data_IF_984579215595
#
_entry.id   IF_984579215595
#
_cell.length_a   1.000
_cell.length_b   1.000
_cell.length_c   1.000
_cell.angle_alpha   90.00
_cell.angle_beta   90.00
_cell.angle_gamma   90.00
#
_symmetry.space_group_name_H-M   'P 1'
#
loop_
_entity.id
_entity.type
_entity.pdbx_description
1 polymer ?
#
# COMPACT_ATOMS: atom_id res chain seq x y z
N UNK A 1 34.49 -20.04 -27.79
CA UNK A 1 34.65 -18.75 -26.59
C UNK A 1 33.79 -17.94 -26.09
N UNK A 2 32.96 -17.98 -24.79
CA UNK A 2 31.77 -17.77 -24.67
C UNK A 2 32.07 -15.98 -24.63
N UNK A 3 31.37 -15.40 -24.71
CA UNK A 3 31.02 -13.94 -24.00
C UNK A 3 29.80 -13.51 -24.04
N UNK A 4 29.03 -13.71 -22.82
CA UNK A 4 27.81 -13.82 -22.23
C UNK A 4 27.93 -11.90 -22.18
N UNK A 5 27.05 -12.01 -22.76
CA UNK A 5 26.34 -10.42 -22.89
C UNK A 5 25.47 -10.40 -21.72
N UNK A 6 25.73 -10.47 -20.52
CA UNK A 6 24.74 -10.12 -19.62
C UNK A 6 23.99 -9.08 -19.75
N UNK A 7 22.76 -9.68 -20.05
CA UNK A 7 21.28 -8.60 -19.87
C UNK A 7 21.62 -7.45 -18.84
N UNK A 8 22.37 -6.17 -18.57
CA UNK A 8 21.91 -5.15 -17.70
C UNK A 8 20.71 -5.18 -17.77
N UNK A 9 19.79 -5.91 -16.48
CA UNK A 9 18.27 -5.53 -16.28
C UNK A 9 18.62 -3.59 -15.86
N UNK A 10 18.95 -2.56 -16.51
CA UNK A 10 18.90 -1.69 -16.42
C UNK A 10 16.74 -1.15 -15.83
N UNK A 11 17.48 -0.76 -14.65
CA UNK A 11 16.19 -0.23 -13.77
C UNK A 11 14.94 0.90 -15.30
N UNK A 12 14.17 0.23 -14.48
CA UNK A 12 12.46 1.06 -15.31
C UNK A 12 11.76 0.41 -16.18
N UNK A 13 11.71 -0.79 -16.37
CA UNK A 13 10.24 -1.13 -17.23
C UNK A 13 9.31 -2.70 -16.27
N UNK A 14 8.95 -1.85 -15.41
CA UNK A 14 7.30 -3.00 -15.27
C UNK A 14 6.37 -2.16 -14.46
N UNK A 15 6.41 -0.86 -14.54
CA UNK A 15 5.54 -0.01 -13.48
C UNK A 15 4.12 0.13 -13.86
N UNK A 16 3.57 -0.50 -14.64
CA UNK A 16 1.97 0.12 -14.88
C UNK A 16 1.40 -0.68 -14.44
N UNK A 17 1.63 -1.37 -13.57
CA UNK A 17 1.02 -2.57 -12.70
C UNK A 17 0.68 -1.70 -11.03
N UNK A 18 -0.56 -1.44 -10.84
CA UNK A 18 -0.97 -0.76 -9.70
C UNK A 18 0.09 -1.86 -8.29
N UNK A 19 0.76 -0.74 -7.15
CA UNK A 19 1.07 -1.77 -6.42
C UNK A 19 0.34 -2.33 -5.77
N UNK A 20 -0.97 -2.74 -5.44
CA UNK A 20 -1.93 -3.54 -4.97
C UNK A 20 -1.92 -4.71 -5.75
N UNK A 21 -2.34 -5.20 -6.99
CA UNK A 21 -1.81 -6.31 -7.81
C UNK A 21 -0.72 -6.80 -7.84
N UNK A 22 0.00 -6.12 -7.73
CA UNK A 22 1.91 -6.85 -7.57
C UNK A 22 1.94 -7.38 -6.21
N UNK A 23 1.47 -6.49 -5.13
CA UNK A 23 1.93 -7.22 -3.94
C UNK A 23 0.91 -8.69 -3.52
N UNK A 24 -0.38 -8.76 -4.13
CA UNK A 24 -1.05 -9.88 -3.70
C UNK A 24 -0.89 -10.88 -4.86
N UNK A 25 0.04 -11.07 -5.96
CA UNK A 25 0.66 -11.61 -6.70
C UNK A 25 1.82 -12.22 -5.61
N UNK A 26 2.74 -11.41 -4.99
CA UNK A 26 3.53 -12.03 -4.12
C UNK A 26 2.97 -12.55 -3.03
N UNK A 27 1.95 -12.31 -2.20
CA UNK A 27 1.15 -12.91 -1.14
C UNK A 27 0.78 -13.92 -1.83
N UNK A 28 0.15 -14.31 -3.18
CA UNK A 28 -0.64 -15.29 -3.80
C UNK A 28 0.56 -16.69 -3.68
N UNK A 29 1.50 -15.71 -4.11
CA UNK A 29 2.79 -17.37 -4.22
C UNK A 29 3.69 -17.41 -3.41
N UNK A 30 2.95 -17.09 -2.39
CA UNK A 30 3.69 -17.24 -0.86
C UNK A 30 5.11 -16.25 -0.47
N UNK A 31 5.71 -15.44 -1.21
CA UNK A 31 6.80 -14.75 -1.36
C UNK A 31 6.26 -13.36 -0.49
N UNK A 32 6.26 -13.99 0.84
CA UNK A 32 5.96 -12.68 1.95
C UNK A 32 7.15 -11.78 1.90
N UNK A 33 8.26 -12.08 2.07
CA UNK A 33 9.30 -11.27 2.11
C UNK A 33 9.51 -9.93 0.57
N UNK A 34 9.00 -10.37 -0.62
CA UNK A 34 9.56 -9.70 -1.50
C UNK A 34 8.07 -8.89 -1.28
N UNK A 35 7.37 -9.59 -0.82
CA UNK A 35 5.76 -8.08 -0.44
C UNK A 35 6.21 -7.46 0.52
N UNK A 36 6.90 -7.46 1.47
CA UNK A 36 7.26 -6.68 2.34
C UNK A 36 8.43 -5.94 2.00
N UNK A 37 9.30 -6.40 1.10
CA UNK A 37 10.16 -5.21 0.76
C UNK A 37 9.77 -4.73 -0.59
N UNK A 38 8.91 -4.49 -1.21
CA UNK A 38 8.28 -3.65 -2.10
C UNK A 38 7.51 -2.51 -0.99
N UNK A 39 6.78 -3.20 -0.07
CA UNK A 39 5.82 -2.27 0.95
C UNK A 39 7.02 -1.24 1.33
N UNK A 40 7.80 -1.94 2.14
CA UNK A 40 8.87 -0.99 2.62
C UNK A 40 9.71 0.13 1.61
N UNK A 41 9.81 -0.05 0.80
CA UNK A 41 10.64 0.64 -0.62
C UNK A 41 9.63 2.16 -0.53
N UNK A 42 7.94 1.67 -0.96
CA UNK A 42 6.97 2.33 -1.33
C UNK A 42 7.00 3.64 0.07
N UNK A 43 6.80 2.82 1.45
CA UNK A 43 7.09 3.53 2.32
C UNK A 43 8.16 4.63 2.55
N UNK A 44 9.49 3.91 2.39
CA UNK A 44 10.07 4.81 2.38
C UNK A 44 10.21 6.03 1.46
N UNK A 45 9.93 5.68 0.01
CA UNK A 45 9.50 6.72 -1.14
C UNK A 45 8.62 7.72 -0.28
N UNK A 46 7.82 7.21 0.09
CA UNK A 46 6.48 8.35 0.86
C UNK A 46 6.82 9.26 1.75
N UNK A 47 7.93 8.44 2.98
CA UNK A 47 8.53 9.19 3.97
C UNK A 47 9.81 10.53 3.24
N UNK A 48 10.12 10.25 2.17
CA UNK A 48 11.45 10.88 1.88
C UNK A 48 10.62 12.27 0.67
N UNK A 49 9.41 12.07 0.94
CA UNK A 49 8.65 13.13 0.28
C UNK A 49 8.41 14.43 1.46
N UNK A 50 9.30 16.00 0.79
CA UNK A 50 9.53 16.80 1.62
C UNK A 50 7.50 16.91 2.44
N UNK A 51 7.47 17.35 3.66
CA UNK A 51 6.38 17.78 4.13
C UNK A 51 5.57 18.89 4.16
N UNK A 52 6.57 20.22 2.88
CA UNK A 52 5.60 21.06 2.40
C UNK A 52 6.88 21.44 1.11
N UNK A 53 6.14 20.97 -0.05
CA UNK A 53 7.01 21.23 -1.24
C UNK A 53 6.05 23.17 -1.67
N UNK A 54 6.73 23.94 -2.03
CA UNK A 54 5.88 25.18 -2.52
C UNK A 54 5.30 25.14 -3.81
N UNK A 55 4.24 25.94 -3.78
CA UNK A 55 3.26 26.01 -4.59
C UNK A 55 1.89 25.20 -4.61
N UNK A 56 0.69 25.92 -4.26
CA UNK A 56 -0.83 25.28 -4.68
C UNK A 56 -0.75 24.22 -5.37
N UNK A 57 -0.81 23.11 -4.56
CA UNK A 57 -0.73 21.87 -4.76
C UNK A 57 -1.93 21.18 -3.38
N UNK A 58 -2.81 21.03 -3.08
CA UNK A 58 -3.83 20.69 -2.50
C UNK A 58 -3.89 19.11 -3.49
N UNK A 59 -3.54 18.85 -4.58
CA UNK A 59 -3.57 17.71 -5.10
C UNK A 59 -2.95 16.42 -4.80
N UNK A 60 -1.17 17.12 -4.46
CA UNK A 60 -0.49 16.77 -4.39
C UNK A 60 0.05 15.59 -3.20
N UNK A 61 -0.65 16.44 -1.83
CA UNK A 61 -0.81 16.00 -0.66
C UNK A 61 -1.83 15.03 -0.31
N UNK A 62 -2.38 15.30 -1.16
CA UNK A 62 -4.08 13.98 -1.76
C UNK A 62 -3.54 12.54 -2.12
N UNK A 63 -2.78 12.75 -3.08
CA UNK A 63 -2.51 11.67 -3.98
C UNK A 63 -1.45 10.88 -3.01
N UNK A 64 -0.52 11.52 -2.46
CA UNK A 64 0.28 11.18 -1.54
C UNK A 64 -0.39 10.29 -0.53
N UNK A 65 -1.31 10.76 0.20
CA UNK A 65 -1.72 10.09 1.46
C UNK A 65 -2.62 8.79 1.15
N UNK A 66 -3.47 9.15 -0.62
CA UNK A 66 -4.16 7.75 -1.14
C UNK A 66 -2.79 6.45 -1.47
N UNK A 67 -1.61 7.08 -1.84
CA UNK A 67 -0.71 5.69 -2.49
C UNK A 67 -0.31 5.06 -0.88
N UNK A 68 -0.30 6.21 0.28
CA UNK A 68 -0.06 5.40 1.50
C UNK A 68 -1.17 4.85 1.82
N UNK A 69 -2.55 5.56 1.80
CA UNK A 69 -3.35 4.09 2.53
C UNK A 69 -3.32 2.98 1.98
N UNK A 70 -3.04 3.39 0.75
CA UNK A 70 -2.77 1.66 -0.20
C UNK A 70 -1.90 0.79 0.32
N UNK A 71 -0.46 1.70 0.55
CA UNK A 71 0.52 0.41 1.36
C UNK A 71 0.09 0.03 2.43
N UNK A 72 -0.38 1.06 3.23
CA UNK A 72 -1.08 0.43 4.60
C UNK A 72 -2.00 -0.85 4.36
N UNK A 73 -2.93 -0.82 3.78
CA UNK A 73 -4.01 -2.18 3.37
C UNK A 73 -2.99 -2.92 3.24
N UNK A 74 -2.17 -2.77 2.19
CA UNK A 74 -1.32 -4.03 1.71
C UNK A 74 -0.53 -4.31 2.17
N UNK A 75 0.10 -3.82 3.80
CA UNK A 75 0.69 -4.25 4.84
C UNK A 75 -0.31 -4.82 5.63
N UNK A 76 -1.71 -4.81 6.08
CA UNK A 76 -2.45 -5.59 6.38
C UNK A 76 -2.81 -6.76 5.43
N UNK A 77 -2.86 -7.02 4.17
CA UNK A 77 -3.08 -8.11 3.53
C UNK A 77 -2.11 -9.05 3.81
N UNK A 78 -0.84 -8.48 3.66
CA UNK A 78 0.59 -9.38 3.83
C UNK A 78 0.50 -9.62 5.23
N UNK A 79 0.73 -9.44 6.33
CA UNK A 79 0.52 -9.38 7.54
C UNK A 79 -0.64 -10.72 8.07
N UNK A 80 -1.92 -10.29 7.38
CA UNK A 80 -3.17 -10.95 7.19
C UNK A 80 -2.55 -12.48 6.99
N UNK A 81 -2.17 -12.60 5.87
CA UNK A 81 -1.54 -13.75 5.03
C UNK A 81 -0.38 -14.38 5.45
N UNK A 82 -0.02 -13.92 6.53
CA UNK A 82 1.39 -14.36 7.53
C UNK A 82 0.55 -14.96 8.74
N UNK A 83 -0.75 -14.68 9.04
CA UNK A 83 -1.74 -15.32 10.43
C UNK A 83 -0.76 -14.44 11.69
N UNK A 84 -0.28 -12.92 11.00
CA UNK A 84 -0.07 -12.02 12.11
C UNK A 84 -1.32 -11.13 12.54
N UNK A 85 -2.18 -11.44 13.09
CA UNK A 85 -3.36 -10.89 13.36
C UNK A 85 -3.39 -9.71 13.81
N UNK A 86 -2.76 -9.32 15.02
CA UNK A 86 -2.67 -8.20 15.25
C UNK A 86 -1.83 -6.86 15.25
N UNK A 87 -0.77 -7.24 13.72
CA UNK A 87 -0.01 -6.63 12.71
C UNK A 87 -1.14 -6.23 11.81
N UNK A 88 -2.28 -6.90 11.09
CA UNK A 88 -2.52 -6.77 10.14
C UNK A 88 -3.69 -5.71 11.18
N UNK A 89 -4.35 -6.11 12.08
CA UNK A 89 -5.28 -4.99 12.54
C UNK A 89 -4.61 -3.26 12.83
N UNK A 90 -3.48 -3.44 13.07
CA UNK A 90 -2.90 -1.99 13.20
C UNK A 90 -2.53 -1.54 11.78
N UNK A 91 -2.04 -1.90 10.81
CA UNK A 91 -1.89 -1.56 9.49
C UNK A 91 -3.34 -1.15 8.77
N UNK A 92 -4.19 -2.10 9.21
CA UNK A 92 -5.52 -1.56 8.59
C UNK A 92 -6.08 -0.57 9.06
N UNK A 93 -6.26 -0.23 10.38
CA UNK A 93 -6.45 0.94 11.29
C UNK A 93 -5.71 2.04 11.09
N UNK A 94 -4.20 1.90 10.54
CA UNK A 94 -3.70 3.25 9.80
C UNK A 94 -4.12 3.69 8.95
N UNK A 95 -4.25 2.81 7.99
CA UNK A 95 -4.59 2.98 6.34
C UNK A 95 -6.16 3.53 6.72
N UNK A 96 -6.85 3.24 7.23
CA UNK A 96 -8.86 3.66 7.88
C UNK A 96 -8.56 5.06 8.30
N UNK A 97 -7.41 5.29 9.38
CA UNK A 97 -7.28 6.77 9.66
C UNK A 97 -6.85 7.57 8.18
N UNK A 98 -5.93 7.76 7.74
CA UNK A 98 -5.52 8.21 6.32
C UNK A 98 -6.63 8.91 5.94
N UNK A 99 -7.45 7.72 5.30
CA UNK A 99 -8.62 7.32 4.27
C UNK A 99 -9.85 8.10 4.65
N UNK A 100 -9.40 8.65 6.36
CA UNK A 100 -10.84 9.52 7.01
C UNK A 100 -10.07 10.65 6.78
N UNK A 101 -8.50 11.40 6.77
CA UNK A 101 -8.20 12.46 6.29
C UNK A 101 -8.28 13.01 4.93
N UNK A 102 -8.32 12.16 4.54
CA UNK A 102 -8.45 12.80 2.67
C UNK A 102 -9.85 13.11 2.51
N UNK A 103 -10.93 12.19 3.36
CA UNK A 103 -12.30 11.98 3.39
C UNK A 103 -12.57 13.49 3.58
N UNK A 104 -11.88 14.43 4.68
CA UNK A 104 -12.01 15.65 5.75
C UNK A 104 -11.60 16.74 4.52
N UNK A 105 -10.88 16.41 3.67
CA UNK A 105 -10.57 17.45 2.41
C UNK A 105 -10.89 18.15 1.73
N UNK A 106 -11.83 19.35 1.63
CA UNK A 106 -12.98 19.97 0.64
C UNK A 106 -12.26 19.95 -0.94
N UNK A 107 -12.80 19.08 -1.44
CA UNK A 107 -12.26 18.79 -3.33
C UNK A 107 -12.34 17.73 -3.07
N UNK A 108 -12.16 16.94 -2.32
CA UNK A 108 -12.02 15.33 -2.08
C UNK A 108 -13.14 14.49 -2.63
N UNK A 109 -13.82 15.07 -3.56
CA UNK A 109 -15.02 14.52 -4.20
C UNK A 109 -15.08 13.20 -5.29
N UNK A 110 -14.55 11.95 -4.79
CA UNK A 110 -14.54 10.75 -4.79
C UNK A 110 -12.86 10.38 -4.80
N UNK A 111 -12.10 10.09 -3.58
CA UNK A 111 -10.77 8.71 -4.11
C UNK A 111 -11.84 8.28 -4.93
N UNK A 112 -10.53 7.66 -5.71
CA UNK A 112 -11.38 6.77 -7.13
C UNK A 112 -12.11 5.01 -6.25
N UNK A 113 -13.28 5.24 -7.27
CA UNK A 113 -13.97 4.14 -6.80
C UNK A 113 -13.11 2.95 -6.17
N UNK A 114 -11.83 2.48 -7.16
CA UNK A 114 -10.96 1.41 -6.68
C UNK A 114 -10.11 1.54 -5.05
N UNK A 115 -10.31 2.70 -4.54
CA UNK A 115 -9.81 3.36 -3.40
C UNK A 115 -10.95 3.05 -2.23
N UNK A 116 -11.88 2.97 -2.47
CA UNK A 116 -13.39 3.19 -1.66
C UNK A 116 -13.20 1.15 -1.71
N UNK A 117 -13.28 0.74 -2.57
CA UNK A 117 -13.89 -1.12 -3.01
C UNK A 117 -12.53 -1.56 -1.81
N UNK A 118 -11.10 -0.54 -2.06
CA UNK A 118 -10.04 -1.29 -0.96
C UNK A 118 -10.07 -1.18 0.45
N UNK A 119 -10.35 -0.06 0.70
CA UNK A 119 -11.21 0.43 2.28
C UNK A 119 -12.26 -0.18 2.66
N UNK A 120 -13.36 -0.90 1.29
CA UNK A 120 -14.37 -1.87 1.75
C UNK A 120 -13.81 -3.43 2.34
N UNK A 121 -12.93 -4.18 1.64
CA UNK A 121 -12.02 -5.11 1.61
C UNK A 121 -11.04 -5.05 2.92
N UNK A 122 -10.53 -3.88 3.38
CA UNK A 122 -9.89 -3.89 4.66
C UNK A 122 -10.67 -3.99 5.70
N UNK A 123 -11.65 -2.68 5.54
CA UNK A 123 -12.98 -3.05 7.00
C UNK A 123 -13.31 -4.64 7.27
N UNK A 124 -13.62 -4.97 6.49
CA UNK A 124 -13.72 -6.43 6.27
C UNK A 124 -12.93 -7.84 6.82
N UNK A 125 -11.59 -7.70 6.45
CA UNK A 125 -10.41 -8.18 6.79
C UNK A 125 -10.19 -7.55 7.90
N UNK A 126 -10.14 -6.81 8.48
CA UNK A 126 -9.61 -5.97 10.05
C UNK A 126 -10.75 -6.60 11.01
N UNK A 127 -11.95 -6.99 10.21
CA UNK A 127 -12.94 -7.23 10.83
C UNK A 127 -12.71 -8.70 11.56
N UNK A 128 -12.30 -9.67 10.41
CA UNK A 128 -12.07 -11.05 10.34
C UNK A 128 -10.03 -10.72 11.61
N UNK A 129 -9.44 -9.99 11.53
CA UNK A 129 -8.20 -10.11 11.98
C UNK A 129 -8.48 -9.98 13.58
N UNK A 130 -9.46 -9.09 13.43
CA UNK A 130 -9.63 -8.50 14.75
C UNK A 130 -10.61 -9.80 15.72
N UNK A 131 -11.27 -10.46 15.15
CA UNK A 131 -12.12 -11.87 15.55
C UNK A 131 -11.21 -13.15 16.18
N UNK A 132 -9.96 -13.05 15.76
CA UNK A 132 -9.08 -13.84 15.37
C UNK A 132 -7.81 -13.47 16.67
N UNK A 133 -7.61 -12.15 16.60
CA UNK A 133 -6.81 -11.77 17.98
C UNK A 133 -7.61 -11.54 19.00
N UNK A 134 -9.16 -11.46 19.41
CA UNK A 134 -9.83 -11.70 20.51
C UNK A 134 -9.85 -13.38 21.01
N UNK A 135 -9.98 -14.12 19.89
CA UNK A 135 -9.97 -15.75 20.17
C UNK A 135 -8.78 -16.23 20.52
#
# INVERSE_FOLDING_TARGET
>A
MSTFFGSVSSGISQDDQPIVQKVRRHIREGEYTQAEEILLDQKKRYQSVPSRLPGEMGTYKEVLREIYTLVCYCFGDLYRAQKQWAKAVQYYQEGLKLFKQCESVEGFDNGSEDLKKETADARKNMKECSDRVTK
#
